data_IF_776816778055
#
_entry.id   IF_776816778055
#
_cell.length_a   1.000
_cell.length_b   1.000
_cell.length_c   1.000
_cell.angle_alpha   90.00
_cell.angle_beta   90.00
_cell.angle_gamma   90.00
#
_symmetry.space_group_name_H-M   'P 1'
#
loop_
_entity.id
_entity.type
_entity.pdbx_description
1 polymer ?
#
# COMPACT_ATOMS: atom_id res chain seq x y z
N UNK A 1 -9.40 0.12 -11.84
CA UNK A 1 -9.24 -1.48 -10.29
C UNK A 1 -9.05 -2.39 -11.00
N UNK A 2 -7.78 -3.23 -10.19
CA UNK A 2 -7.47 -4.24 -11.17
C UNK A 2 -7.99 -5.37 -11.09
N UNK A 3 -8.17 -6.50 -12.20
CA UNK A 3 -9.24 -7.65 -12.09
C UNK A 3 -8.84 -8.70 -11.14
N UNK A 4 -8.37 -8.24 -9.71
CA UNK A 4 -8.39 -9.32 -8.49
C UNK A 4 -9.88 -10.41 -8.49
N UNK A 5 -9.09 -11.50 -8.25
CA UNK A 5 -10.07 -12.41 -8.50
C UNK A 5 -11.33 -12.36 -7.38
N UNK A 6 -12.38 -12.39 -7.24
CA UNK A 6 -13.66 -12.72 -6.59
C UNK A 6 -12.61 -12.61 -4.80
N UNK A 7 -12.32 -13.85 -4.70
CA UNK A 7 -12.03 -14.12 -2.83
C UNK A 7 -11.10 -13.02 -2.25
N UNK A 8 -10.25 -11.87 -3.54
CA UNK A 8 -9.69 -10.89 -3.24
C UNK A 8 -10.11 -9.67 -2.89
N UNK A 9 -11.16 -9.45 -3.89
CA UNK A 9 -12.05 -8.28 -4.46
C UNK A 9 -13.11 -7.71 -2.98
N UNK A 10 -13.65 -8.96 -2.44
CA UNK A 10 -14.48 -8.07 -1.64
C UNK A 10 -13.40 -8.02 -0.10
N UNK A 11 -12.57 -8.14 0.18
CA UNK A 11 -12.00 -7.41 1.55
C UNK A 11 -11.30 -6.19 0.99
N UNK A 12 -10.76 -6.59 -0.35
CA UNK A 12 -10.61 -5.14 -0.49
C UNK A 12 -11.55 -3.93 -0.65
N UNK A 13 -12.65 -4.28 -0.82
CA UNK A 13 -13.74 -3.63 -1.18
C UNK A 13 -14.36 -2.84 0.42
N UNK A 14 -14.51 -4.16 1.05
CA UNK A 14 -14.75 -3.92 2.70
C UNK A 14 -13.50 -2.82 3.30
N UNK A 15 -12.30 -2.88 3.09
CA UNK A 15 -11.43 -2.30 3.39
C UNK A 15 -11.54 -0.78 2.91
N UNK A 16 -11.75 -0.45 1.68
CA UNK A 16 -11.76 0.46 0.87
C UNK A 16 -13.05 1.53 1.28
N UNK A 17 -14.04 0.82 1.91
CA UNK A 17 -15.38 1.36 2.91
C UNK A 17 -15.11 1.55 3.92
N UNK A 18 -13.97 1.40 4.49
CA UNK A 18 -13.52 2.12 5.88
C UNK A 18 -13.20 3.66 6.11
N UNK A 19 -13.85 4.11 7.04
CA UNK A 19 -13.57 6.11 7.28
C UNK A 19 -12.41 6.77 6.63
N UNK A 20 -11.32 6.07 6.95
CA UNK A 20 -10.16 6.42 6.51
C UNK A 20 -9.78 6.76 5.21
N UNK A 21 -10.47 5.85 4.19
CA UNK A 21 -10.74 5.66 2.65
C UNK A 21 -11.65 6.68 2.51
N UNK A 22 -12.69 6.76 3.03
CA UNK A 22 -14.38 7.90 2.82
C UNK A 22 -13.55 9.13 2.66
N UNK A 23 -13.19 10.10 2.51
CA UNK A 23 -12.20 11.10 2.57
C UNK A 23 -11.64 11.12 1.29
N UNK A 24 -11.34 10.14 0.77
CA UNK A 24 -10.33 9.73 -0.82
C UNK A 24 -11.62 9.82 -1.97
N UNK A 25 -10.89 9.87 -2.95
CA UNK A 25 -11.95 9.69 -4.08
C UNK A 25 -11.31 8.21 -4.36
N UNK A 26 -13.02 7.64 -4.77
CA UNK A 26 -13.37 6.19 -4.56
C UNK A 26 -12.51 5.01 -5.47
N UNK A 27 -11.81 5.71 -6.08
CA UNK A 27 -10.90 5.02 -7.56
C UNK A 27 -9.33 4.53 -6.65
N UNK A 28 -8.75 6.03 -5.61
CA UNK A 28 -7.58 6.13 -4.76
C UNK A 28 -7.84 4.76 -3.30
N UNK A 29 -8.76 5.46 -2.79
CA UNK A 29 -9.53 4.37 -1.73
C UNK A 29 -9.51 2.85 -2.01
N UNK A 30 -10.01 2.15 -3.35
CA UNK A 30 -10.22 1.16 -3.63
C UNK A 30 -7.96 0.63 -4.37
N UNK A 31 -7.75 1.28 -5.07
CA UNK A 31 -5.94 1.49 -5.21
C UNK A 31 -5.62 0.92 -3.94
N UNK A 32 -5.38 2.10 -2.77
CA UNK A 32 -4.51 1.91 -1.54
C UNK A 32 -5.06 0.59 -0.86
N UNK A 33 -6.68 0.19 -1.05
CA UNK A 33 -7.03 -0.94 -0.04
C UNK A 33 -6.59 -2.07 -0.66
N UNK A 34 -5.97 -2.15 -2.43
CA UNK A 34 -5.78 -3.23 -2.86
C UNK A 34 -4.28 -3.74 -2.68
N UNK A 35 -3.73 -2.42 -3.00
CA UNK A 35 -2.22 -2.19 -2.08
C UNK A 35 -2.01 -3.06 -0.93
N UNK A 36 -2.53 -2.85 0.02
CA UNK A 36 -2.57 -2.99 1.14
C UNK A 36 -2.86 -4.61 1.94
N UNK A 37 -4.00 -5.15 1.02
CA UNK A 37 -4.27 -6.36 0.93
C UNK A 37 -3.67 -7.16 0.30
N UNK A 38 -2.61 -6.64 -0.63
CA UNK A 38 -1.49 -7.48 -1.39
C UNK A 38 -0.90 -7.87 -0.58
N UNK A 39 -0.15 -6.61 0.53
CA UNK A 39 1.08 -6.31 0.97
C UNK A 39 1.11 -7.32 2.15
N UNK A 40 -0.59 -7.19 2.84
CA UNK A 40 -0.36 -8.33 4.35
C UNK A 40 -1.01 -9.85 4.06
N UNK A 41 -1.45 -10.16 2.66
CA UNK A 41 -1.70 -11.64 2.50
C UNK A 41 -1.25 -11.91 1.61
N UNK A 42 -0.40 -11.32 0.71
CA UNK A 42 0.38 -12.23 -0.44
C UNK A 42 1.68 -11.52 -0.56
N UNK A 43 1.99 -11.00 0.87
CA UNK A 43 3.80 -11.07 0.72
C UNK A 43 4.54 -11.10 2.24
N UNK A 44 5.54 -11.32 2.34
CA UNK A 44 5.95 -11.45 3.79
C UNK A 44 6.51 -10.33 4.49
N UNK A 45 5.46 -8.96 4.61
CA UNK A 45 5.94 -8.00 5.02
C UNK A 45 5.56 -8.16 6.43
N UNK A 46 4.62 -8.64 6.79
CA UNK A 46 4.61 -8.96 8.66
C UNK A 46 5.33 -9.81 9.01
N UNK A 47 5.96 -10.65 7.74
CA UNK A 47 7.23 -11.63 8.99
C UNK A 47 8.50 -10.85 8.77
N UNK A 48 8.19 -9.88 7.88
CA UNK A 48 9.82 -9.08 7.88
C UNK A 48 9.71 -8.17 8.61
N UNK A 49 8.70 -7.55 9.92
CA UNK A 49 8.44 -6.99 10.72
C UNK A 49 8.74 -7.44 12.04
N UNK A 50 8.17 -9.17 11.88
CA UNK A 50 8.11 -9.76 12.61
C UNK A 50 9.76 -10.39 13.51
N UNK A 51 10.43 -10.29 11.91
CA UNK A 51 12.16 -10.80 12.21
C UNK A 51 12.98 -9.61 12.41
N UNK A 52 12.53 -8.05 12.55
CA UNK A 52 12.95 -7.13 13.37
C UNK A 52 13.77 -6.36 12.14
N UNK A 53 13.46 -6.45 10.84
CA UNK A 53 13.35 -5.70 9.62
C UNK A 53 12.60 -3.84 10.04
N UNK A 54 13.52 -2.76 9.16
CA UNK A 54 12.66 -1.20 9.47
C UNK A 54 11.84 -1.74 8.74
N UNK A 55 10.82 -0.38 8.72
CA UNK A 55 9.44 -0.25 7.94
C UNK A 55 9.91 0.27 6.50
N UNK A 56 11.06 0.71 5.83
CA UNK A 56 11.37 1.16 4.90
C UNK A 56 12.07 -0.14 3.95
N UNK A 57 13.33 -1.01 4.50
CA UNK A 57 13.89 -2.35 4.22
C UNK A 57 12.56 -3.29 3.93
N UNK A 58 11.57 -3.66 4.93
CA UNK A 58 10.73 -4.58 4.64
C UNK A 58 9.87 -4.07 3.80
N UNK A 59 9.60 -2.96 3.09
CA UNK A 59 8.86 -2.02 1.86
C UNK A 59 9.51 -2.46 0.65
N UNK A 60 10.84 -2.09 0.76
CA UNK A 60 11.74 -2.26 -0.40
C UNK A 60 11.56 -3.82 -1.07
N UNK A 61 11.80 -4.90 -0.24
CA UNK A 61 11.83 -6.01 -0.40
C UNK A 61 9.94 -6.78 -0.92
N UNK A 62 9.27 -6.24 -0.28
CA UNK A 62 7.75 -6.46 -1.02
C UNK A 62 7.11 -5.84 -2.45
N UNK A 63 8.04 -4.70 -2.75
CA UNK A 63 7.27 -3.96 -3.83
C UNK A 63 7.39 -4.57 -5.17
N UNK A 64 8.81 -5.77 -5.06
CA UNK A 64 8.78 -6.43 -6.38
C UNK A 64 7.44 -7.42 -6.04
N UNK A 65 7.12 -8.28 -5.19
CA UNK A 65 6.15 -9.25 -5.25
C UNK A 65 4.89 -8.60 -5.37
N UNK A 66 4.58 -7.19 -4.63
CA UNK A 66 3.18 -6.61 -5.08
C UNK A 66 3.24 -6.03 -6.45
N UNK A 67 4.29 -5.86 -7.11
CA UNK A 67 4.15 -5.36 -8.95
C UNK A 67 3.81 -6.44 -8.92
N UNK A 68 4.62 -7.64 -8.71
CA UNK A 68 3.88 -9.30 -9.32
C UNK A 68 2.72 -9.71 -9.57
N UNK A 69 1.84 -9.60 -8.16
CA UNK A 69 0.63 -9.79 -8.10
C UNK A 69 -0.53 -8.67 -8.42
N UNK A 70 -0.11 -7.50 -9.19
CA UNK A 70 -0.52 -6.62 -9.69
C UNK A 70 -0.41 -6.77 -11.37
N UNK A 71 0.38 -7.04 -11.65
CA UNK A 71 0.50 -7.62 -13.03
C UNK A 71 -0.43 -9.10 -13.30
N UNK A 72 -0.06 -9.61 -12.12
CA UNK A 72 -1.38 -11.11 -12.46
C UNK A 72 -2.95 -11.26 -12.73
N UNK A 73 -2.86 -9.70 -11.93
CA UNK A 73 -4.25 -9.40 -11.95
C UNK A 73 -4.70 -8.15 -12.44
N UNK A 74 -3.45 -7.96 -13.66
CA UNK A 74 -3.54 -6.95 -14.84
C UNK A 74 -3.79 -5.73 -14.92
N UNK A 75 -3.57 -5.35 -13.49
CA UNK A 75 -3.37 -3.25 -13.07
C UNK A 75 -3.09 -3.09 -14.44
N UNK A 76 -3.64 -2.11 -14.40
CA UNK A 76 -2.93 -0.80 -15.64
C UNK A 76 -2.28 0.57 -15.01
N UNK A 77 -2.03 0.23 -13.65
CA UNK A 77 -0.60 1.06 -12.93
C UNK A 77 -0.29 0.05 -11.85
N UNK A 78 1.23 0.32 -11.82
CA UNK A 78 2.48 -0.65 -10.66
C UNK A 78 3.01 0.87 -9.91
N UNK A 79 3.18 0.11 -8.96
CA UNK A 79 4.04 0.68 -7.29
C UNK A 79 5.09 0.85 -7.55
N UNK A 80 5.44 2.08 -7.55
CA UNK A 80 7.17 2.77 -7.36
C UNK A 80 7.44 2.71 -6.38
N UNK A 81 8.53 3.15 -6.11
CA UNK A 81 9.25 3.05 -4.49
C UNK A 81 8.75 4.27 -4.07
N UNK A 82 8.64 5.25 -4.83
CA UNK A 82 8.74 6.82 -4.63
C UNK A 82 7.35 7.22 -4.36
N UNK A 83 6.56 6.40 -4.82
CA UNK A 83 4.57 6.38 -4.64
C UNK A 83 4.38 6.08 -3.08
N UNK A 84 5.18 5.24 -2.58
CA UNK A 84 4.84 4.81 -0.88
C UNK A 84 5.25 5.52 0.33
N UNK A 85 6.58 6.16 -0.10
CA UNK A 85 7.03 7.16 0.77
C UNK A 85 6.49 8.49 0.36
N UNK A 86 5.56 9.19 -0.29
CA UNK A 86 5.10 10.50 -0.20
C UNK A 86 4.05 10.08 0.74
N UNK A 87 3.25 9.37 1.22
CA UNK A 87 1.89 9.02 2.01
C UNK A 87 2.42 9.95 3.47
N UNK A 88 3.74 9.62 3.89
CA UNK A 88 4.60 9.32 5.00
C UNK A 88 5.35 11.10 5.20
N UNK A 89 5.73 11.58 4.44
CA UNK A 89 6.43 12.56 4.37
C UNK A 89 5.75 13.87 4.55
N UNK A 90 4.68 14.11 4.73
CA UNK A 90 3.77 15.47 4.91
C UNK A 90 3.66 16.00 6.35
N UNK A 91 4.39 14.98 7.48
CA UNK A 91 4.36 15.51 9.13
C UNK A 91 5.72 15.63 9.39
N UNK A 92 6.92 16.19 8.33
CA UNK A 92 8.04 17.16 9.59
C UNK A 92 8.09 18.58 9.01
N UNK A 93 6.84 19.73 9.14
CA UNK A 93 7.58 20.89 9.24
C UNK A 93 7.57 21.13 11.25
N UNK A 94 8.69 20.79 11.93
CA UNK A 94 8.82 21.19 13.19
C UNK A 94 10.01 22.68 12.97
N UNK A 95 9.18 23.75 13.22
CA UNK A 95 9.82 24.84 13.09
C UNK A 95 11.65 25.11 14.15
N UNK A 96 12.52 24.58 13.55
CA UNK A 96 13.89 24.87 14.35
C UNK A 96 13.75 26.94 14.19
N UNK A 97 13.41 27.32 14.89
CA UNK A 97 13.71 28.87 15.75
C UNK A 97 14.76 29.67 15.40
N UNK A 98 14.67 30.87 14.58
CA UNK A 98 16.05 31.71 13.77
C UNK A 98 16.57 32.23 14.67
N UNK A 99 17.27 32.67 14.43
CA UNK A 99 18.66 33.19 14.96
C UNK A 99 18.81 34.98 15.82
#
# INVERSE_FOLDING_TARGET
MPLAPFLDADPIRMRAARSAFLELHPETAVWLAAIAHIRHVHTDYDALLAEGYDHESARHFVIDDINAKLTEWRASRYLSAEEDISAVDSESGDEADQQ
#
